data_IF_831015604694
#
_entry.id   IF_831015604694
#
_cell.length_a   1.000
_cell.length_b   1.000
_cell.length_c   1.000
_cell.angle_alpha   90.00
_cell.angle_beta   90.00
_cell.angle_gamma   90.00
#
_symmetry.space_group_name_H-M   'P 1'
#
loop_
_entity.id
_entity.type
_entity.pdbx_description
1 polymer ?
#
# COMPACT_ATOMS: atom_id res chain seq x y z
N UNK A 1 9.16 -20.19 -0.73
CA UNK A 1 9.68 -19.50 0.75
C UNK A 1 9.82 -20.07 1.80
N UNK A 2 11.27 -19.60 2.44
CA UNK A 2 11.19 -20.60 3.85
C UNK A 2 10.97 -19.04 4.65
N UNK A 3 10.23 -19.59 5.60
CA UNK A 3 10.01 -19.09 7.07
C UNK A 3 11.02 -19.68 8.10
N UNK A 4 11.55 -18.66 8.49
CA UNK A 4 12.72 -18.72 9.30
C UNK A 4 12.35 -17.97 10.37
N UNK A 5 12.55 -18.71 11.93
CA UNK A 5 11.66 -18.60 13.02
C UNK A 5 12.93 -19.14 14.03
N UNK A 6 12.99 -18.38 15.27
CA UNK A 6 13.79 -18.85 16.54
C UNK A 6 13.00 -20.05 16.83
N UNK A 7 11.92 -20.01 16.65
CA UNK A 7 11.19 -21.50 17.72
C UNK A 7 11.18 -22.49 16.61
N UNK A 8 11.23 -22.07 15.42
CA UNK A 8 11.26 -23.03 14.44
C UNK A 8 12.71 -24.05 14.05
N UNK A 9 12.69 -25.14 14.50
CA UNK A 9 14.03 -25.96 14.60
C UNK A 9 14.79 -25.97 13.10
N UNK A 10 13.78 -26.09 12.20
CA UNK A 10 14.17 -25.88 10.93
C UNK A 10 13.30 -25.33 9.60
N UNK A 11 13.35 -24.25 8.70
CA UNK A 11 13.03 -23.25 8.16
C UNK A 11 11.51 -24.10 7.37
N UNK A 12 10.82 -23.48 7.38
CA UNK A 12 9.42 -23.75 6.87
C UNK A 12 8.81 -23.16 5.62
N UNK A 13 8.90 -24.04 4.42
CA UNK A 13 8.57 -24.03 3.32
C UNK A 13 7.17 -23.30 3.28
N UNK A 14 6.94 -22.28 2.91
CA UNK A 14 5.97 -22.04 1.97
C UNK A 14 5.49 -21.46 0.60
N UNK A 15 4.75 -22.34 -0.19
CA UNK A 15 4.51 -22.31 -1.28
C UNK A 15 3.31 -21.25 -1.52
N UNK A 16 2.89 -20.66 -3.06
CA UNK A 16 2.24 -19.35 -3.57
C UNK A 16 0.66 -19.93 -3.12
N UNK A 17 -0.10 -19.30 -2.77
CA UNK A 17 -1.42 -19.59 -2.94
C UNK A 17 -2.00 -20.22 -1.60
N UNK A 18 -0.63 -21.04 -0.92
CA UNK A 18 -1.44 -21.77 -0.03
C UNK A 18 -1.83 -21.18 1.58
N UNK A 19 -3.08 -21.49 2.74
CA UNK A 19 -2.61 -20.80 3.79
C UNK A 19 -2.23 -21.84 4.53
N UNK A 20 -1.24 -21.27 5.50
CA UNK A 20 -0.35 -22.11 6.26
C UNK A 20 -0.83 -21.25 8.22
N UNK A 21 -1.35 -22.40 8.66
CA UNK A 21 -1.68 -22.37 10.21
C UNK A 21 -0.82 -22.55 10.99
N UNK A 22 -0.05 -21.70 12.04
CA UNK A 22 0.84 -22.03 12.66
C UNK A 22 0.38 -21.50 14.78
N UNK A 23 0.01 -22.96 15.23
CA UNK A 23 -0.68 -22.65 16.76
C UNK A 23 0.66 -22.40 17.18
N UNK A 24 0.52 -21.50 18.77
CA UNK A 24 1.44 -21.27 19.59
C UNK A 24 0.81 -21.20 20.60
N UNK A 25 1.09 -23.08 21.45
CA UNK A 25 -0.19 -23.28 22.55
C UNK A 25 0.50 -21.80 23.86
N UNK A 26 1.75 -21.89 23.74
CA UNK A 26 1.85 -21.07 25.28
C UNK A 26 1.32 -19.48 25.16
N UNK A 27 0.41 -19.18 25.75
CA UNK A 27 0.05 -17.92 25.90
C UNK A 27 1.49 -16.37 25.81
N UNK A 28 2.17 -16.75 26.47
CA UNK A 28 3.45 -15.70 27.29
C UNK A 28 4.81 -16.01 25.83
N UNK A 29 4.52 -16.96 25.48
CA UNK A 29 5.51 -16.78 23.75
C UNK A 29 4.36 -16.40 22.65
N UNK A 30 3.00 -16.76 22.62
CA UNK A 30 2.12 -16.19 21.64
C UNK A 30 2.10 -14.11 21.61
N UNK A 31 1.86 -13.77 22.82
CA UNK A 31 1.90 -12.56 23.03
C UNK A 31 3.33 -12.23 22.64
N UNK A 32 4.51 -12.34 23.00
CA UNK A 32 5.79 -11.89 22.69
C UNK A 32 5.88 -11.87 21.26
N UNK A 33 5.19 -13.53 20.07
CA UNK A 33 5.44 -13.49 19.01
C UNK A 33 4.32 -12.24 17.84
N UNK A 34 3.12 -11.87 18.60
CA UNK A 34 2.31 -10.62 17.93
C UNK A 34 2.88 -9.10 18.38
N UNK A 35 3.62 -8.66 19.87
CA UNK A 35 4.55 -8.08 19.49
C UNK A 35 5.61 -7.30 19.25
N UNK A 36 6.39 -8.56 18.68
CA UNK A 36 7.36 -8.70 17.93
C UNK A 36 7.32 -8.72 16.28
N UNK A 37 6.11 -8.80 16.02
CA UNK A 37 6.02 -9.08 14.45
C UNK A 37 5.16 -7.92 14.27
N UNK A 38 4.77 -7.02 15.01
CA UNK A 38 4.19 -5.45 14.77
C UNK A 38 4.80 -4.72 14.76
N UNK A 39 6.34 -4.70 15.19
CA UNK A 39 7.69 -3.75 15.34
C UNK A 39 8.68 -4.18 14.09
N UNK A 40 8.30 -5.47 13.15
CA UNK A 40 8.84 -5.85 12.48
C UNK A 40 10.43 -6.85 12.37
N UNK A 41 10.40 -6.99 13.74
CA UNK A 41 11.83 -7.16 14.56
C UNK A 41 11.98 -8.41 14.45
N UNK A 42 11.16 -9.89 13.85
CA UNK A 42 10.85 -10.99 14.72
C UNK A 42 10.53 -12.25 13.54
N UNK A 43 10.60 -12.13 12.60
CA UNK A 43 10.08 -13.02 11.22
C UNK A 43 11.10 -12.63 10.21
N UNK A 44 11.67 -13.94 9.67
CA UNK A 44 12.71 -13.71 8.57
C UNK A 44 11.95 -14.54 7.40
N UNK A 45 12.22 -14.14 6.39
CA UNK A 45 11.10 -15.13 4.98
C UNK A 45 12.08 -14.75 4.39
N UNK A 46 13.03 -15.94 3.72
CA UNK A 46 14.01 -15.73 2.31
C UNK A 46 13.67 -16.29 1.21
N UNK A 47 13.61 -16.03 0.01
CA UNK A 47 13.41 -16.38 -1.62
C UNK A 47 14.69 -16.50 -2.39
N UNK A 48 14.55 -17.39 -2.58
CA UNK A 48 16.22 -17.28 -3.60
C UNK A 48 17.13 -16.56 -2.74
N UNK A 49 17.44 -17.17 -1.43
CA UNK A 49 18.44 -16.31 -0.48
C UNK A 49 18.88 -14.66 -0.44
N UNK A 50 17.09 -14.23 -0.91
CA UNK A 50 16.90 -13.17 -0.43
C UNK A 50 15.59 -12.77 0.74
N UNK A 51 16.05 -11.37 1.40
CA UNK A 51 15.18 -11.48 3.07
C UNK A 51 14.35 -10.01 2.20
N UNK A 52 12.68 -10.93 2.07
CA UNK A 52 11.26 -10.68 2.14
C UNK A 52 11.08 -9.61 3.09
N UNK A 53 11.12 -8.48 2.88
CA UNK A 53 10.53 -7.11 3.71
C UNK A 53 9.38 -6.85 3.05
N UNK A 54 8.65 -7.33 2.27
CA UNK A 54 7.29 -6.98 1.65
C UNK A 54 6.26 -7.47 1.94
N UNK A 55 5.90 -8.23 3.40
CA UNK A 55 4.91 -8.65 3.78
C UNK A 55 4.27 -7.57 4.42
N UNK A 56 2.61 -8.22 4.69
CA UNK A 56 1.77 -6.94 5.04
C UNK A 56 0.86 -7.98 6.55
N UNK A 57 1.07 -7.09 7.24
CA UNK A 57 0.60 -7.54 9.16
C UNK A 57 -0.60 -7.32 8.64
N UNK A 58 -2.13 -7.79 8.95
CA UNK A 58 -3.54 -7.42 9.16
C UNK A 58 -3.41 -8.11 10.51
N UNK A 59 -3.44 -6.67 11.60
CA UNK A 59 -3.58 -6.00 12.91
C UNK A 59 -5.06 -6.80 13.10
N UNK A 60 -6.13 -6.31 12.47
CA UNK A 60 -7.43 -6.52 12.77
C UNK A 60 -7.90 -7.42 11.65
N UNK A 61 -8.46 -8.63 12.04
CA UNK A 61 -8.88 -9.40 10.78
C UNK A 61 -9.90 -9.31 10.61
N UNK A 62 -11.17 -9.07 11.40
CA UNK A 62 -12.79 -8.59 11.09
C UNK A 62 -12.95 -7.39 10.55
N UNK A 63 -11.60 -6.56 10.93
CA UNK A 63 -12.44 -5.18 10.08
C UNK A 63 -10.56 -4.67 9.84
N UNK A 64 -10.24 -5.44 8.21
CA UNK A 64 -9.02 -5.15 7.80
C UNK A 64 -8.77 -3.50 7.55
N UNK A 65 -8.39 -3.04 8.13
CA UNK A 65 -8.02 -1.05 8.29
C UNK A 65 -7.23 -1.66 6.66
N UNK A 66 -7.97 -1.13 5.58
CA UNK A 66 -6.73 -0.38 4.32
C UNK A 66 -6.46 0.63 5.02
N UNK A 67 -4.69 0.72 5.34
CA UNK A 67 -4.02 1.38 4.95
C UNK A 67 -4.43 1.90 3.88
N UNK A 68 -5.00 3.46 3.47
CA UNK A 68 -5.40 4.02 2.75
C UNK A 68 -4.30 5.17 2.25
N UNK A 69 -3.59 5.47 3.21
CA UNK A 69 -2.40 6.43 3.22
C UNK A 69 -1.29 5.94 2.39
N UNK A 70 -0.80 4.16 2.62
CA UNK A 70 0.40 4.10 2.10
C UNK A 70 -0.05 3.78 0.46
N UNK A 71 -1.47 3.15 0.72
CA UNK A 71 -2.10 2.48 -0.80
C UNK A 71 -2.51 3.69 -1.67
N UNK A 72 -3.10 5.09 -1.34
CA UNK A 72 -2.72 6.27 -1.66
C UNK A 72 -1.78 6.69 -1.95
N UNK A 73 -0.69 6.70 -1.52
CA UNK A 73 0.67 7.14 -2.21
C UNK A 73 0.96 6.89 -3.19
N UNK A 74 1.10 5.50 -2.90
CA UNK A 74 1.64 4.53 -4.34
C UNK A 74 0.88 4.54 -5.06
N UNK A 75 -0.36 4.77 -5.62
CA UNK A 75 -1.38 5.31 -6.26
C UNK A 75 -0.65 6.53 -7.11
N UNK A 76 -0.63 7.84 -5.93
CA UNK A 76 -0.26 8.64 -6.31
C UNK A 76 0.74 8.69 -7.12
N UNK A 77 1.57 8.31 -6.79
CA UNK A 77 3.33 8.30 -7.30
C UNK A 77 3.69 7.48 -8.71
N UNK A 78 2.33 6.50 -9.05
CA UNK A 78 2.07 5.50 -10.21
C UNK A 78 1.63 7.03 -11.46
N UNK A 79 0.31 7.47 -10.66
CA UNK A 79 -0.57 8.01 -11.61
C UNK A 79 0.96 9.44 -11.88
N UNK A 80 1.27 10.20 -11.36
CA UNK A 80 2.64 11.23 -11.34
C UNK A 80 3.55 10.55 -12.47
N UNK A 81 3.48 8.98 -12.50
CA UNK A 81 5.04 8.63 -12.98
C UNK A 81 4.19 8.04 -14.64
N UNK A 82 2.89 7.96 -14.71
CA UNK A 82 2.30 7.76 -16.13
C UNK A 82 2.19 9.27 -16.51
N UNK A 83 1.68 10.42 -15.82
CA UNK A 83 1.52 11.78 -16.09
C UNK A 83 2.76 12.16 -17.21
N UNK A 84 3.98 11.29 -17.01
CA UNK A 84 5.15 11.93 -17.88
C UNK A 84 5.70 10.91 -18.65
N UNK A 85 4.78 9.81 -18.77
CA UNK A 85 5.16 8.48 -20.07
C UNK A 85 5.15 9.36 -21.21
N UNK A 86 5.51 8.21 -22.27
CA UNK A 86 5.04 8.71 -23.80
C UNK A 86 3.76 8.82 -24.37
N UNK A 87 2.83 8.41 -23.61
CA UNK A 87 0.86 8.82 -24.17
C UNK A 87 0.51 9.82 -23.76
N UNK A 88 1.13 10.06 -22.13
CA UNK A 88 0.66 11.14 -21.36
C UNK A 88 1.03 12.62 -21.46
N UNK A 89 2.49 12.19 -21.69
CA UNK A 89 3.17 13.79 -22.05
C UNK A 89 3.48 14.89 -22.23
N UNK A 90 2.29 14.93 -23.75
CA UNK A 90 2.27 15.37 -24.80
C UNK A 90 0.21 16.33 -23.96
N UNK A 91 -0.12 15.64 -23.50
CA UNK A 91 -1.26 16.02 -23.21
C UNK A 91 -1.62 16.75 -21.28
N UNK A 92 -0.31 15.79 -20.56
CA UNK A 92 -0.15 16.51 -19.56
C UNK A 92 0.52 18.22 -19.28
N UNK A 93 1.18 18.15 -20.61
CA UNK A 93 2.03 19.97 -20.90
C UNK A 93 1.19 21.04 -21.40
N UNK A 94 0.00 20.01 -21.95
CA UNK A 94 -1.38 21.19 -22.66
C UNK A 94 -1.99 21.23 -21.21
N UNK A 95 -2.51 20.70 -20.22
CA UNK A 95 -3.07 20.87 -19.20
C UNK A 95 -2.07 21.56 -18.33
N UNK A 96 -0.88 21.63 -18.11
CA UNK A 96 -0.18 22.58 -17.47
C UNK A 96 -0.09 24.18 -17.96
N UNK A 97 0.02 24.52 -19.64
CA UNK A 97 0.10 25.34 -20.44
C UNK A 97 -1.03 26.27 -19.89
N UNK A 98 -2.65 25.48 -20.02
CA UNK A 98 -4.11 26.06 -19.63
C UNK A 98 -4.16 26.04 -18.11
N UNK A 99 -3.50 25.74 -17.13
CA UNK A 99 -3.86 26.24 -15.43
C UNK A 99 -2.76 27.43 -15.54
N UNK A 100 -1.56 27.24 -16.22
CA UNK A 100 -0.91 28.84 -16.42
C UNK A 100 -1.25 29.68 -16.83
N UNK A 101 -1.90 29.87 -17.88
CA UNK A 101 -2.46 30.69 -18.69
C UNK A 101 -4.10 31.26 -17.77
N UNK A 102 -4.41 30.34 -17.21
CA UNK A 102 -5.77 31.34 -16.13
C UNK A 102 -5.24 31.82 -15.15
N UNK A 103 -4.01 31.25 -14.31
CA UNK A 103 -3.44 31.89 -13.08
C UNK A 103 -3.22 33.23 -13.48
N UNK A 104 -2.28 33.26 -14.98
CA UNK A 104 -1.54 34.60 -15.07
C UNK A 104 -3.22 35.67 -15.51
N UNK A 105 -3.65 35.20 -15.81
CA UNK A 105 -4.82 36.46 -16.47
C UNK A 105 -5.35 36.46 -15.05
N UNK A 106 -5.71 35.65 -13.86
CA UNK A 106 -6.16 36.60 -12.70
C UNK A 106 -4.91 36.98 -12.05
N UNK A 107 -3.83 36.75 -11.85
CA UNK A 107 -2.94 37.53 -11.16
C UNK A 107 -2.67 39.25 -11.74
N UNK A 108 -2.51 39.33 -13.95
CA UNK A 108 -2.75 40.09 -14.23
C UNK A 108 -4.02 41.32 -13.66
N UNK A 109 -5.00 40.56 -13.37
CA UNK A 109 -6.57 41.56 -12.78
C UNK A 109 -6.19 41.86 -11.37
N UNK A 110 -5.14 41.26 -10.80
CA UNK A 110 -4.74 41.34 -9.03
C UNK A 110 -3.77 42.97 -9.52
N UNK A 111 -4.24 43.44 -7.81
CA UNK A 111 -3.15 44.55 -7.51
C UNK A 111 -1.86 44.16 -7.05
N UNK A 112 -1.50 42.78 -6.76
CA UNK A 112 -0.56 42.08 -5.91
C UNK A 112 0.63 41.56 -7.08
N UNK A 113 1.69 42.18 -6.83
CA UNK A 113 2.78 41.62 -7.63
C UNK A 113 3.07 40.07 -7.66
N UNK A 114 2.35 38.76 -7.81
CA UNK A 114 2.19 37.64 -8.06
C UNK A 114 2.95 36.93 -9.23
N UNK A 115 3.29 35.95 -8.63
CA UNK A 115 4.25 35.29 -9.88
C UNK A 115 3.90 33.76 -9.65
N UNK A 116 3.51 32.96 -10.49
CA UNK A 116 3.06 31.42 -10.36
C UNK A 116 4.41 30.59 -11.18
N UNK A 117 4.87 29.38 -10.65
CA UNK A 117 5.95 27.93 -11.36
C UNK A 117 5.68 28.19 -12.54
N UNK A 118 6.58 27.92 -13.60
CA UNK A 118 7.05 27.45 -15.12
C UNK A 118 6.30 25.83 -15.26
N UNK A 119 6.53 24.70 -13.71
CA UNK A 119 5.34 23.63 -14.37
C UNK A 119 5.06 23.62 -13.01
N UNK A 120 3.54 23.46 -12.98
CA UNK A 120 2.93 22.43 -12.02
C UNK A 120 3.10 21.06 -11.95
N UNK A 121 3.72 20.41 -10.37
CA UNK A 121 4.03 19.23 -10.10
C UNK A 121 2.32 18.42 -9.90
N UNK A 122 1.70 17.83 -11.04
CA UNK A 122 0.83 16.15 -10.68
C UNK A 122 0.97 15.68 -9.53
N UNK A 123 2.04 15.64 -8.44
CA UNK A 123 1.43 14.99 -7.65
C UNK A 123 0.65 15.86 -6.30
N UNK A 124 1.05 17.14 -6.83
CA UNK A 124 -0.23 18.19 -5.78
C UNK A 124 -1.50 18.29 -5.99
N UNK A 125 -1.63 17.74 -7.51
CA UNK A 125 -2.49 17.91 -8.27
C UNK A 125 -3.56 16.94 -7.88
N UNK A 126 -3.07 15.37 -7.90
CA UNK A 126 -3.73 14.35 -7.42
C UNK A 126 -3.96 14.34 -5.88
N UNK A 127 -3.14 15.28 -5.27
CA UNK A 127 -3.53 15.41 -3.95
C UNK A 127 -4.97 16.47 -3.50
N UNK A 128 -4.79 17.44 -4.07
CA UNK A 128 -6.00 18.45 -3.78
C UNK A 128 -7.16 17.62 -5.16
N UNK A 129 -7.33 16.98 -5.85
CA UNK A 129 -8.69 15.50 -6.40
C UNK A 129 -9.32 15.14 -5.32
N UNK A 130 -8.46 14.70 -4.11
CA UNK A 130 -8.79 14.08 -2.61
C UNK A 130 -9.32 12.50 -3.88
N UNK A 131 -8.05 11.95 -3.71
CA UNK A 131 -8.40 10.26 -4.51
C UNK A 131 -9.04 9.18 -3.30
N UNK A 132 -9.83 8.65 -3.66
CA UNK A 132 -10.73 7.71 -2.90
C UNK A 132 -10.45 5.89 -3.54
N UNK A 133 -9.96 5.12 -2.88
CA UNK A 133 -10.84 3.55 -3.09
C UNK A 133 -12.03 3.55 -2.90
N UNK A 134 -12.59 2.84 -4.06
CA UNK A 134 -13.80 2.74 -3.75
C UNK A 134 -13.76 1.57 -3.25
N UNK A 135 -14.98 0.94 -2.27
CA UNK A 135 -14.76 0.04 -1.40
C UNK A 135 -16.42 -0.39 -1.37
N UNK A 136 -16.76 -1.64 -2.14
CA UNK A 136 -18.15 -2.04 -2.39
C UNK A 136 -18.42 -3.46 -2.21
N UNK A 137 -18.42 -3.79 -1.01
CA UNK A 137 -18.52 -4.89 -0.59
C UNK A 137 -19.60 -5.10 0.45
N UNK A 138 -20.26 -7.02 0.22
CA UNK A 138 -21.56 -7.29 0.77
C UNK A 138 -21.10 -8.30 1.72
N UNK A 139 -19.93 -8.53 1.98
CA UNK A 139 -19.44 -9.29 3.03
C UNK A 139 -18.16 -9.00 3.72
N UNK A 140 -17.63 -9.66 4.84
CA UNK A 140 -16.58 -9.63 5.10
C UNK A 140 -15.22 -9.96 4.55
N UNK A 141 -15.24 -11.86 4.31
CA UNK A 141 -14.88 -12.13 3.24
C UNK A 141 -14.15 -11.84 1.52
N UNK A 142 -15.55 -11.01 1.11
CA UNK A 142 -15.13 -9.89 -0.23
C UNK A 142 -14.07 -8.65 0.30
N UNK A 143 -14.68 -8.54 1.56
CA UNK A 143 -13.34 -7.26 1.75
C UNK A 143 -12.40 -7.81 2.09
N UNK A 144 -12.06 -8.93 2.84
CA UNK A 144 -10.52 -9.50 3.14
C UNK A 144 -10.07 -9.84 1.78
N UNK A 145 -11.09 -10.72 0.39
CA UNK A 145 -10.27 -11.03 -0.43
C UNK A 145 -9.72 -9.52 -1.47
N UNK A 146 -10.63 -8.60 -1.18
CA UNK A 146 -10.34 -7.20 -1.87
C UNK A 146 -8.80 -6.84 -1.29
N UNK A 147 -8.90 -6.90 0.01
CA UNK A 147 -7.94 -6.22 0.72
C UNK A 147 -7.05 -6.58 0.32
N UNK A 148 -6.74 -8.24 0.45
CA UNK A 148 -5.46 -8.88 -0.46
C UNK A 148 -5.03 -8.38 -2.00
N UNK A 149 -6.01 -8.10 -2.79
CA UNK A 149 -5.64 -8.20 -4.16
C UNK A 149 -5.12 -6.62 -4.25
N UNK A 150 -5.83 -5.62 -3.08
CA UNK A 150 -5.02 -4.32 -3.42
C UNK A 150 -3.70 -3.86 -2.82
N UNK A 151 -3.49 -4.57 -1.89
CA UNK A 151 -1.69 -5.00 -1.40
C UNK A 151 -1.32 -5.51 -2.41
N UNK A 152 -1.57 -6.69 -2.82
CA UNK A 152 -0.62 -7.66 -3.98
C UNK A 152 -0.66 -6.47 -5.24
N UNK A 153 -1.63 -5.95 -5.51
CA UNK A 153 -1.71 -5.30 -6.75
C UNK A 153 -0.70 -3.88 -6.85
N UNK A 154 -1.15 -3.20 -5.85
CA UNK A 154 -0.51 -1.63 -5.57
C UNK A 154 1.01 -1.54 -5.01
N UNK A 155 1.15 -2.72 -3.40
CA UNK A 155 2.44 -2.68 -2.89
C UNK A 155 3.30 -3.94 -3.59
N UNK A 156 2.93 -5.31 -4.69
CA UNK A 156 3.66 -6.13 -4.53
C UNK A 156 3.66 -6.79 -3.13
N UNK A 157 2.75 -7.20 -2.51
CA UNK A 157 3.26 -7.67 -1.00
C UNK A 157 2.50 -9.19 -1.42
N UNK A 158 3.69 -10.08 -1.42
CA UNK A 158 3.23 -11.27 -1.94
C UNK A 158 2.77 -12.29 -0.93
N UNK A 159 3.02 -11.83 0.87
CA UNK A 159 2.63 -12.67 2.19
C UNK A 159 1.97 -11.75 2.97
N UNK A 160 1.16 -12.38 3.30
CA UNK A 160 -0.13 -11.59 4.29
C UNK A 160 -0.42 -12.21 5.86
N UNK A 161 -0.17 -11.61 6.75
CA UNK A 161 0.02 -12.68 8.03
C UNK A 161 -0.86 -11.81 8.86
N UNK A 162 -1.79 -12.77 9.11
CA UNK A 162 -3.01 -12.70 9.96
C UNK A 162 -2.76 -13.26 11.35
N UNK A 163 -3.72 -12.68 12.39
CA UNK A 163 -3.83 -13.23 13.66
C UNK A 163 -4.99 -14.17 14.34
N UNK A 164 -5.18 -15.26 13.98
CA UNK A 164 -6.61 -15.87 15.15
C UNK A 164 -7.73 -15.81 13.77
N UNK A 165 -7.56 -15.96 12.48
CA UNK A 165 -8.13 -15.88 11.71
C UNK A 165 -9.46 -16.73 11.21
N UNK A 166 -8.85 -18.33 11.96
CA UNK A 166 -9.57 -19.20 11.91
C UNK A 166 -10.96 -19.21 12.74
N UNK A 167 -10.60 -18.15 13.86
CA UNK A 167 -11.75 -18.23 15.18
C UNK A 167 -13.17 -17.76 14.08
N UNK A 168 -12.87 -16.34 12.82
CA UNK A 168 -13.46 -15.86 12.18
C UNK A 168 -14.35 -16.39 10.58
N UNK A 169 -13.73 -17.44 10.44
CA UNK A 169 -13.47 -18.03 9.51
C UNK A 169 -14.40 -19.55 9.59
#
# INVERSE_FOLDING_TARGET
MNLVYDLLNEPYLLEYGEVYNITIENINEYRQVVDRLENYDYLTIIKDDKLITNFEIIKNTLNPEINKSKLLSKIIKDLTSMSKDEFNYAKTMSINQNIQQYMNDLIFESDYPLKISEEFDFNYLAKCLKLEIIEDYDSFIEQLISYLDLYLMILNSDIFITFNITQIL
#
